data_IF_565147836094
#
_entry.id   IF_565147836094
#
_cell.length_a   1.000
_cell.length_b   1.000
_cell.length_c   1.000
_cell.angle_alpha   90.00
_cell.angle_beta   90.00
_cell.angle_gamma   90.00
#
_symmetry.space_group_name_H-M   'P 1'
#
loop_
_entity.id
_entity.type
_entity.pdbx_description
1 polymer ?
#
# COMPACT_ATOMS: atom_id res chain seq x y z
N UNK A 1 27.36 -16.57 0.22
CA UNK A 1 27.04 -15.86 -0.45
C UNK A 1 25.86 -15.78 -1.55
N UNK A 2 25.32 -17.11 -2.45
CA UNK A 2 24.43 -17.26 -3.47
C UNK A 2 22.98 -16.70 -3.09
N UNK A 3 22.73 -16.38 -2.27
CA UNK A 3 21.28 -17.32 -1.51
C UNK A 3 20.94 -15.22 -1.65
N UNK A 4 21.11 -14.35 -1.66
CA UNK A 4 20.70 -12.83 -1.58
C UNK A 4 20.37 -12.66 -2.96
N UNK A 5 21.37 -13.26 -4.29
CA UNK A 5 20.76 -13.36 -5.60
C UNK A 5 19.58 -13.79 -5.95
N UNK A 6 19.26 -15.09 -5.29
CA UNK A 6 17.81 -15.78 -5.57
C UNK A 6 16.92 -15.32 -4.69
N UNK A 7 16.76 -14.69 -3.55
CA UNK A 7 15.69 -13.90 -3.28
C UNK A 7 15.96 -12.76 -3.84
N UNK A 8 17.00 -11.52 -4.30
CA UNK A 8 16.56 -10.63 -4.86
C UNK A 8 15.58 -10.72 -5.88
N UNK A 9 15.53 -11.95 -6.70
CA UNK A 9 15.19 -12.38 -8.13
C UNK A 9 14.24 -13.24 -7.95
N UNK A 10 13.58 -13.71 -6.50
CA UNK A 10 11.95 -14.36 -6.22
C UNK A 10 11.13 -12.76 -5.45
N UNK A 11 11.71 -11.84 -5.13
CA UNK A 11 11.28 -10.74 -4.34
C UNK A 11 10.66 -10.04 -6.03
N UNK A 12 11.55 -9.90 -7.21
CA UNK A 12 10.97 -9.03 -8.37
C UNK A 12 9.88 -10.04 -9.52
N UNK A 13 10.12 -11.25 -9.06
CA UNK A 13 8.95 -12.08 -9.57
C UNK A 13 7.79 -12.05 -9.73
N UNK A 14 7.55 -11.73 -7.79
CA UNK A 14 6.78 -11.73 -6.84
C UNK A 14 5.57 -9.95 -7.25
N UNK A 15 7.13 -9.28 -7.01
CA UNK A 15 6.59 -7.58 -7.68
C UNK A 15 5.58 -7.90 -8.99
N UNK A 16 6.58 -8.38 -9.84
CA UNK A 16 5.49 -8.83 -11.27
C UNK A 16 4.23 -9.77 -11.58
N UNK A 17 3.59 -10.11 -10.08
CA UNK A 17 2.70 -11.37 -10.02
C UNK A 17 1.53 -10.08 -10.25
N UNK A 18 0.50 -10.83 -11.66
CA UNK A 18 -0.84 -10.21 -11.75
C UNK A 18 -1.76 -10.52 -10.26
N UNK A 19 -2.80 -9.99 -10.20
CA UNK A 19 -3.51 -10.09 -8.88
C UNK A 19 -4.74 -9.72 -9.09
N UNK A 20 -5.43 -10.14 -8.63
CA UNK A 20 -7.04 -9.76 -8.78
C UNK A 20 -7.68 -9.62 -7.36
N UNK A 21 -7.24 -10.02 -5.76
CA UNK A 21 -7.50 -9.62 -4.85
C UNK A 21 -6.08 -9.23 -3.63
N UNK A 22 -6.15 -8.69 -2.45
CA UNK A 22 -5.01 -8.34 -1.78
C UNK A 22 -4.60 -9.74 -1.41
N UNK A 23 -5.27 -10.67 -1.06
CA UNK A 23 -4.95 -12.03 -0.35
C UNK A 23 -3.77 -13.39 -1.78
N UNK A 24 -4.17 -12.49 -2.46
CA UNK A 24 -2.68 -12.82 -3.87
C UNK A 24 -1.65 -11.81 -3.16
N UNK A 25 -1.46 -11.10 -2.52
CA UNK A 25 -0.40 -10.39 -2.36
C UNK A 25 0.47 -10.61 -0.78
N UNK A 26 2.08 -10.48 -0.98
CA UNK A 26 2.06 -10.92 0.40
C UNK A 26 1.91 -9.39 1.34
N UNK A 27 1.99 -9.59 2.86
CA UNK A 27 1.44 -8.77 3.59
C UNK A 27 2.57 -7.66 3.67
N UNK A 28 1.76 -6.52 3.81
CA UNK A 28 3.10 -4.81 2.95
C UNK A 28 2.25 -4.63 2.02
N UNK A 29 1.09 -5.21 1.32
CA UNK A 29 1.16 -5.37 -0.09
C UNK A 29 0.02 -5.20 -0.36
N UNK A 30 -0.63 -4.47 -1.49
CA UNK A 30 -2.41 -4.66 -2.14
C UNK A 30 -2.40 -4.67 -3.57
N UNK A 31 -3.34 -5.70 -4.06
CA UNK A 31 -3.91 -5.67 -5.13
C UNK A 31 -4.22 -4.19 -5.92
N UNK A 32 -3.27 -3.15 -6.56
CA UNK A 32 -3.79 -1.87 -7.39
C UNK A 32 -3.84 -1.73 -8.67
N UNK A 33 -4.38 -0.75 -9.02
CA UNK A 33 -4.66 -1.15 -11.18
C UNK A 33 -3.15 -0.20 -10.97
N UNK A 34 -2.79 -0.44 -12.36
CA UNK A 34 -1.68 0.18 -12.55
C UNK A 34 -1.99 1.88 -13.26
N UNK A 35 -1.27 2.90 -12.93
CA UNK A 35 -1.63 3.95 -13.27
C UNK A 35 -1.79 4.08 -14.83
N UNK A 36 -0.92 3.53 -15.67
CA UNK A 36 -0.83 3.14 -17.32
C UNK A 36 -1.72 2.70 -17.68
N UNK A 37 -1.84 1.20 -17.33
CA UNK A 37 -3.15 0.60 -18.26
C UNK A 37 -3.86 -0.19 -17.47
N UNK A 38 -5.23 0.61 -17.45
CA UNK A 38 -6.46 0.27 -16.80
C UNK A 38 -6.73 -1.44 -16.72
N UNK A 39 -6.42 -2.21 -17.75
CA UNK A 39 -6.46 -3.69 -17.63
C UNK A 39 -5.02 -4.53 -16.58
N UNK A 40 -4.39 -3.53 -16.43
CA UNK A 40 -3.22 -4.30 -15.64
C UNK A 40 -3.26 -3.96 -14.06
N UNK A 41 -3.43 -5.01 -13.48
CA UNK A 41 -3.18 -5.25 -11.86
C UNK A 41 -2.04 -6.04 -11.70
N UNK A 42 -1.19 -5.18 -10.20
CA UNK A 42 -0.17 -5.85 -9.47
C UNK A 42 -0.23 -5.56 -8.08
N UNK A 43 0.67 -6.94 -7.72
CA UNK A 43 0.70 -6.17 -6.38
C UNK A 43 2.10 -4.80 -5.83
N UNK A 44 1.21 -4.00 -5.31
CA UNK A 44 2.00 -2.67 -5.07
C UNK A 44 2.35 -2.83 -3.39
N UNK A 45 3.65 -2.28 -2.83
CA UNK A 45 3.70 -1.82 -1.22
C UNK A 45 2.47 -0.74 -0.99
N UNK A 46 2.50 -0.84 0.55
CA UNK A 46 1.03 -0.16 0.98
C UNK A 46 2.08 0.85 1.16
N UNK A 47 1.02 1.90 1.19
CA UNK A 47 1.38 3.36 1.61
C UNK A 47 2.73 3.81 3.01
N UNK A 48 4.21 4.34 3.03
CA UNK A 48 4.29 4.79 3.74
C UNK A 48 4.15 6.45 4.17
N UNK A 49 5.07 6.50 5.51
CA UNK A 49 4.68 8.05 6.05
C UNK A 49 5.30 9.01 5.03
N UNK A 50 3.97 9.77 5.13
CA UNK A 50 4.17 11.06 3.75
C UNK A 50 4.02 10.86 1.96
N UNK A 51 3.87 9.53 1.87
CA UNK A 51 2.95 8.81 1.12
C UNK A 51 1.44 9.30 0.77
N UNK A 52 1.12 9.36 -0.49
CA UNK A 52 -0.45 9.92 -0.94
C UNK A 52 -1.18 8.46 -1.08
N UNK A 53 -2.10 8.78 -0.24
CA UNK A 53 -3.09 7.81 0.14
C UNK A 53 -4.53 8.11 -0.47
N UNK A 54 -5.28 7.83 0.17
CA UNK A 54 -6.98 7.94 -0.60
C UNK A 54 -7.97 7.66 0.64
N UNK A 55 -8.74 8.39 1.19
CA UNK A 55 -9.56 8.03 2.59
C UNK A 55 -10.52 6.70 2.74
N UNK A 56 -10.91 6.52 1.65
CA UNK A 56 -11.48 5.63 0.84
C UNK A 56 -11.42 4.33 0.76
N UNK A 57 -9.58 4.39 0.67
CA UNK A 57 -8.65 3.17 0.59
C UNK A 57 -8.91 2.29 1.49
N UNK A 58 -9.58 1.18 1.80
CA UNK A 58 -10.58 0.18 2.45
C UNK A 58 -8.72 -0.89 3.58
N UNK A 59 -8.69 -0.61 4.68
CA UNK A 59 -7.74 -1.62 5.34
C UNK A 59 -7.33 -2.72 4.71
N UNK A 60 -6.33 -3.59 4.25
CA UNK A 60 -6.31 -5.01 4.02
C UNK A 60 -6.15 -5.83 5.12
N UNK A 61 -7.09 -7.10 5.05
CA UNK A 61 -7.31 -7.58 3.74
C UNK A 61 -8.82 -6.69 3.18
N UNK A 62 -9.13 -6.67 2.62
CA UNK A 62 -10.46 -5.80 1.61
C UNK A 62 -10.36 -6.94 0.92
N UNK A 63 -12.19 -7.70 1.33
CA UNK A 63 -12.98 -8.60 0.74
C UNK A 63 -13.63 -8.18 -0.92
N UNK A 64 -13.33 -7.02 -1.37
CA UNK A 64 -13.61 -6.87 -2.94
C UNK A 64 -12.22 -6.57 -4.23
N UNK A 65 -13.04 -5.58 -4.80
CA UNK A 65 -12.02 -5.41 -5.72
C UNK A 65 -11.17 -3.70 -5.74
N UNK A 66 -10.31 -3.75 -5.53
CA UNK A 66 -9.77 -2.28 -5.85
C UNK A 66 -10.15 -1.55 -6.86
N UNK A 67 -11.09 -0.34 -6.66
CA UNK A 67 -11.64 0.20 -8.12
C UNK A 67 -9.97 1.56 -8.16
N UNK A 68 -9.87 1.83 -7.03
CA UNK A 68 -8.72 2.48 -6.95
C UNK A 68 -7.07 2.31 -7.36
N UNK A 69 -6.13 3.50 -7.79
CA UNK A 69 -4.79 3.04 -8.09
C UNK A 69 -3.87 2.77 -6.94
N UNK A 70 -4.75 3.57 -5.53
CA UNK A 70 -4.27 3.84 -4.68
C UNK A 70 -4.24 2.55 -3.42
N UNK A 71 -3.32 2.20 -2.90
CA UNK A 71 -3.19 1.15 -1.82
C UNK A 71 -3.39 1.71 -0.48
N UNK A 72 -3.97 1.35 1.26
CA UNK A 72 -3.41 1.61 2.27
C UNK A 72 -2.46 1.39 2.27
N UNK A 73 -2.39 2.80 3.64
CA UNK A 73 -1.22 3.12 4.32
C UNK A 73 -0.92 1.49 4.87
N UNK A 74 0.52 1.50 5.41
CA UNK A 74 0.90 -0.02 6.15
C UNK A 74 0.16 0.21 7.67
N UNK A 75 -0.40 -1.18 8.44
CA UNK A 75 -1.09 -1.08 9.65
C UNK A 75 -1.00 0.10 10.58
N UNK A 76 0.21 0.74 10.80
CA UNK A 76 0.67 1.32 11.41
C UNK A 76 0.48 3.06 11.49
N UNK A 77 -0.24 3.19 10.15
CA UNK A 77 -0.20 4.74 9.50
C UNK A 77 -1.85 4.70 9.37
N UNK A 78 -2.14 5.90 9.56
CA UNK A 78 -3.70 6.49 8.82
C UNK A 78 -3.66 7.41 7.78
N UNK A 79 -4.33 7.12 6.95
CA UNK A 79 -4.19 8.24 6.16
C UNK A 79 -5.35 9.32 6.89
N UNK A 80 -4.55 10.80 6.52
CA UNK A 80 -4.99 11.70 7.20
C UNK A 80 -5.30 12.70 5.56
N UNK A 81 -6.16 13.75 5.90
CA UNK A 81 -6.53 14.75 4.93
C UNK A 81 -5.44 16.03 5.50
N UNK A 82 -4.90 16.67 4.55
CA UNK A 82 -3.81 17.32 5.04
C UNK A 82 -4.54 19.20 4.27
N UNK A 83 -4.65 20.14 4.73
CA UNK A 83 -4.45 21.56 3.82
C UNK A 83 -4.26 20.79 2.24
N UNK A 84 -5.19 21.40 0.79
CA UNK A 84 -4.96 20.58 -0.31
C UNK A 84 -5.45 19.82 -0.42
N UNK A 85 -6.81 19.14 0.34
CA UNK A 85 -7.45 17.95 -0.56
C UNK A 85 -6.65 16.63 -0.40
N UNK A 86 -5.61 16.87 0.03
CA UNK A 86 -4.47 15.52 -0.90
C UNK A 86 -4.29 15.18 0.77
N UNK A 87 -4.28 13.35 1.01
CA UNK A 87 -4.85 12.70 1.97
C UNK A 87 -2.79 11.75 1.77
N UNK A 88 -2.54 11.96 3.42
CA UNK A 88 -0.99 11.23 3.36
C UNK A 88 -1.27 10.37 4.36
N UNK A 89 -0.28 9.04 4.46
CA UNK A 89 0.14 8.42 5.25
C UNK A 89 0.33 9.29 6.26
N UNK A 90 -0.01 9.05 7.40
CA UNK A 90 0.70 9.59 8.48
C UNK A 90 0.33 8.72 9.81
N UNK A 91 1.61 8.75 10.64
CA UNK A 91 0.96 7.71 12.07
C UNK A 91 -0.36 8.55 12.55
N UNK A 92 -1.01 7.50 12.95
CA UNK A 92 -2.46 7.39 13.61
C UNK A 92 -1.60 8.09 15.43
N UNK A 93 -2.18 9.66 15.56
CA UNK A 93 -1.88 9.64 16.91
C UNK A 93 -2.51 8.70 17.50
N UNK A 94 -1.78 8.50 18.77
CA UNK A 94 -1.70 9.42 19.79
C UNK A 94 -0.56 9.67 20.45
N UNK A 95 0.16 10.85 20.49
CA UNK A 95 1.46 11.57 20.80
C UNK A 95 1.36 12.97 21.06
N UNK A 96 -0.16 13.64 21.60
CA UNK A 96 -0.18 14.97 22.49
C UNK A 96 -1.20 14.50 23.17
N UNK A 97 -0.20 13.32 24.29
CA UNK A 97 0.09 13.98 25.60
C UNK A 97 1.72 14.12 26.29
N UNK A 98 2.79 14.92 26.51
CA UNK A 98 3.60 14.89 27.26
C UNK A 98 4.68 15.74 26.38
N UNK A 99 5.21 16.94 26.86
CA UNK A 99 5.96 17.52 26.67
C UNK A 99 5.92 19.08 25.76
N UNK A 100 5.15 19.64 26.37
CA UNK A 100 5.37 20.85 26.77
C UNK A 100 4.35 22.14 27.24
#
# INVERSE_FOLDING_TARGET
MPLLGSYSLYIALKMLQACEKDSQCGGGMCCAVSLWIRSLRMCIPMGRVGEDCHPMSHKVPFFGKRLHHTCPCLPNLACITIADSKSKCLPPFPFQDQYL
#
